data_IF_309841940633
#
_entry.id   IF_309841940633
#
_cell.length_a   1.000
_cell.length_b   1.000
_cell.length_c   1.000
_cell.angle_alpha   90.00
_cell.angle_beta   90.00
_cell.angle_gamma   90.00
#
_symmetry.space_group_name_H-M   'P 1'
#
loop_
_entity.id
_entity.type
_entity.pdbx_description
1 polymer ?
#
# COMPACT_ATOMS: atom_id res chain seq x y z
N UNK A 1 11.67 21.29 12.26
CA UNK A 1 11.42 20.39 11.94
C UNK A 1 10.51 20.05 10.14
N UNK A 2 11.44 20.27 9.15
CA UNK A 2 10.62 20.15 7.68
C UNK A 2 9.63 19.03 7.52
N UNK A 3 8.86 19.71 6.72
CA UNK A 3 7.31 18.90 6.30
C UNK A 3 7.73 17.63 5.65
N UNK A 4 9.02 17.73 4.72
CA UNK A 4 9.64 16.51 4.49
C UNK A 4 9.79 15.11 4.82
N UNK A 5 10.41 15.76 6.56
CA UNK A 5 10.89 14.84 7.75
C UNK A 5 9.66 14.08 7.84
N UNK A 6 8.82 14.64 8.17
CA UNK A 6 7.82 14.44 8.77
C UNK A 6 6.78 13.32 8.13
N UNK A 7 6.64 13.64 6.42
CA UNK A 7 6.35 12.08 6.05
C UNK A 7 7.42 11.15 5.82
N UNK A 8 8.89 11.28 5.43
CA UNK A 8 9.92 10.01 5.29
C UNK A 8 9.66 9.75 6.64
N UNK A 9 9.37 10.04 8.08
CA UNK A 9 9.01 9.35 9.23
C UNK A 9 7.57 8.59 9.43
N UNK A 10 6.48 9.34 8.81
CA UNK A 10 5.72 8.49 8.43
C UNK A 10 5.53 7.15 7.94
N UNK A 11 6.48 7.32 6.87
CA UNK A 11 6.59 6.02 5.91
C UNK A 11 7.14 4.86 6.71
N UNK A 12 8.23 5.56 7.73
CA UNK A 12 9.79 4.72 8.10
C UNK A 12 8.58 3.78 9.41
N UNK A 13 7.73 4.62 9.96
CA UNK A 13 6.67 4.15 11.40
C UNK A 13 6.18 3.44 10.63
N UNK A 14 5.49 3.51 9.56
CA UNK A 14 4.11 2.65 8.27
C UNK A 14 4.69 1.31 8.26
N UNK A 15 6.21 1.26 7.26
CA UNK A 15 7.29 -0.13 7.22
C UNK A 15 7.27 -0.54 8.31
N UNK A 16 7.47 -0.47 9.79
CA UNK A 16 7.85 -1.17 10.34
C UNK A 16 6.40 -1.19 11.33
N UNK A 17 5.78 -0.17 11.86
CA UNK A 17 4.45 -0.69 12.50
C UNK A 17 3.52 -1.56 11.91
N UNK A 18 2.87 -1.52 10.66
CA UNK A 18 2.09 -2.47 10.37
C UNK A 18 2.18 -3.62 9.96
N UNK A 19 3.64 -4.53 9.69
CA UNK A 19 4.02 -5.23 10.10
C UNK A 19 4.00 -6.05 11.69
N UNK A 20 4.16 -5.01 12.28
CA UNK A 20 4.49 -5.60 13.84
C UNK A 20 2.80 -5.57 13.93
N UNK A 21 1.86 -4.98 14.10
CA UNK A 21 0.85 -5.14 14.30
C UNK A 21 0.19 -6.68 13.54
N UNK A 22 0.21 -6.80 12.56
CA UNK A 22 -0.22 -7.97 11.56
C UNK A 22 0.55 -9.13 12.69
N UNK A 23 1.95 -9.48 12.38
CA UNK A 23 2.51 -10.41 13.66
C UNK A 23 1.43 -10.43 14.78
N UNK A 24 1.38 -9.32 15.58
CA UNK A 24 1.02 -9.44 16.53
C UNK A 24 -0.69 -9.84 16.93
N UNK A 25 -1.10 -9.91 15.53
CA UNK A 25 -2.80 -10.18 15.12
C UNK A 25 -2.55 -11.78 15.06
N UNK A 26 -1.56 -12.60 14.54
CA UNK A 26 -1.34 -13.07 14.12
C UNK A 26 -1.00 -14.44 14.88
N UNK A 27 0.30 -13.71 16.00
CA UNK A 27 0.73 -14.50 17.31
C UNK A 27 -0.40 -14.72 17.88
N UNK A 28 -0.97 -13.70 18.28
CA UNK A 28 -2.40 -13.88 19.70
C UNK A 28 -3.19 -14.58 19.13
N UNK A 29 -4.04 -15.13 17.87
CA UNK A 29 -4.23 -16.17 17.58
C UNK A 29 -5.89 -14.71 16.92
N UNK A 30 -5.81 -13.83 16.66
CA UNK A 30 -7.07 -12.55 16.74
C UNK A 30 -7.14 -12.61 15.15
N UNK A 31 -6.27 -12.83 14.33
CA UNK A 31 -6.50 -13.65 13.01
C UNK A 31 -5.61 -14.75 12.67
N UNK A 32 -6.38 -15.58 12.01
CA UNK A 32 -5.72 -16.67 11.71
C UNK A 32 -4.37 -16.32 10.16
N UNK A 33 -3.54 -17.11 10.24
CA UNK A 33 -2.71 -16.38 8.88
C UNK A 33 -2.55 -17.57 7.80
N UNK A 34 -4.23 -17.07 7.45
CA UNK A 34 -4.81 -17.96 5.60
C UNK A 34 -4.10 -16.83 5.16
N UNK A 35 -3.70 -17.49 3.74
CA UNK A 35 -3.73 -17.05 2.57
C UNK A 35 -4.10 -15.48 2.38
N UNK A 36 -5.47 -15.48 2.69
CA UNK A 36 -6.34 -14.56 2.11
C UNK A 36 -5.71 -13.54 3.45
N UNK A 37 -5.36 -14.11 4.47
CA UNK A 37 -5.28 -12.47 5.67
C UNK A 37 -3.75 -12.02 5.04
N UNK A 38 -3.08 -12.94 5.07
CA UNK A 38 -1.44 -12.50 4.66
C UNK A 38 -1.54 -11.53 3.38
N UNK A 39 -2.21 -11.95 2.41
CA UNK A 39 -2.53 -11.04 0.96
C UNK A 39 -3.30 -9.85 1.45
N UNK A 40 -4.27 -9.53 2.18
CA UNK A 40 -4.58 -8.23 2.84
C UNK A 40 -3.63 -7.87 3.40
N UNK A 41 -2.87 -8.05 4.41
CA UNK A 41 -1.95 -7.57 5.14
C UNK A 41 -0.91 -6.61 4.26
N UNK A 42 -0.15 -7.64 3.05
CA UNK A 42 0.43 -6.98 2.20
C UNK A 42 0.15 -6.57 1.09
N UNK A 43 -1.34 -6.24 1.25
CA UNK A 43 -1.85 -4.96 0.53
C UNK A 43 -2.07 -3.50 1.16
N UNK A 44 -2.32 -3.72 2.30
CA UNK A 44 -2.30 -3.22 3.29
C UNK A 44 -0.64 -2.15 3.45
N UNK A 45 0.05 -2.82 3.68
CA UNK A 45 1.13 -2.75 3.50
C UNK A 45 1.70 -1.46 3.05
N UNK A 46 1.43 -2.34 1.38
CA UNK A 46 2.00 -1.72 0.08
C UNK A 46 1.46 -0.30 -0.30
N UNK A 47 0.24 -0.04 -0.14
CA UNK A 47 -0.85 0.80 -0.28
C UNK A 47 -0.69 2.13 0.87
N UNK A 48 -0.54 1.47 1.91
CA UNK A 48 0.01 2.60 2.91
C UNK A 48 1.33 3.52 2.33
N UNK A 49 2.30 2.50 2.43
CA UNK A 49 3.36 3.35 1.90
C UNK A 49 3.17 4.34 0.54
N UNK A 50 2.54 3.77 -0.73
CA UNK A 50 2.29 5.10 -1.52
C UNK A 50 1.47 5.97 -0.93
N UNK A 51 0.51 5.87 -0.51
CA UNK A 51 -0.09 7.03 0.49
C UNK A 51 1.06 7.21 1.42
N UNK A 52 1.95 7.27 1.63
CA UNK A 52 2.75 8.03 2.49
C UNK A 52 3.83 8.96 1.61
N UNK A 53 4.27 8.81 0.68
CA UNK A 53 4.69 8.55 -0.04
C UNK A 53 4.24 9.45 -1.16
N UNK A 54 3.36 9.10 -1.48
CA UNK A 54 2.21 10.17 -2.72
C UNK A 54 2.24 11.82 -1.59
N UNK A 55 1.54 11.59 -0.64
CA UNK A 55 1.81 13.13 0.13
C UNK A 55 2.75 13.84 0.33
N UNK A 56 3.60 12.84 0.90
CA UNK A 56 5.53 13.37 0.28
C UNK A 56 5.41 14.36 -0.96
N UNK A 57 5.43 13.33 -2.22
CA UNK A 57 5.80 13.62 -3.40
C UNK A 57 4.70 15.18 -3.86
N UNK A 58 3.31 15.19 -3.58
CA UNK A 58 2.63 15.86 -3.68
C UNK A 58 2.53 17.56 -3.22
N UNK A 59 3.67 17.91 -2.42
CA UNK A 59 4.04 18.67 -1.49
C UNK A 59 5.19 19.03 -1.86
N UNK A 60 6.17 18.00 -2.02
CA UNK A 60 7.47 18.07 -2.65
C UNK A 60 7.65 18.84 -4.04
N UNK A 61 7.24 17.96 -4.70
CA UNK A 61 6.94 18.80 -6.54
C UNK A 61 7.21 20.16 -6.67
N UNK A 62 6.25 20.86 -6.65
CA UNK A 62 5.76 22.33 -6.64
C UNK A 62 7.45 23.42 -6.29
N UNK A 63 8.14 22.63 -4.88
CA UNK A 63 8.80 23.45 -4.69
C UNK A 63 10.16 23.11 -5.68
N UNK A 64 9.82 22.22 -6.18
CA UNK A 64 11.21 22.07 -7.40
C UNK A 64 10.66 22.10 -8.57
N UNK A 65 9.52 22.96 -8.89
CA UNK A 65 8.68 23.34 -9.99
C UNK A 65 7.95 21.92 -11.11
N UNK A 66 7.84 21.44 -10.36
CA UNK A 66 7.36 20.23 -11.06
C UNK A 66 5.46 19.93 -10.42
N UNK A 67 5.17 19.21 -11.85
CA UNK A 67 3.24 19.08 -11.54
C UNK A 67 3.40 18.42 -10.54
N UNK A 68 2.15 18.52 -9.49
CA UNK A 68 1.40 17.41 -8.63
C UNK A 68 0.98 16.12 -9.61
N UNK A 69 0.80 16.13 -10.35
CA UNK A 69 0.18 15.00 -11.69
C UNK A 69 0.83 14.32 -11.67
N UNK A 70 2.91 14.97 -12.27
CA UNK A 70 3.58 13.77 -12.33
C UNK A 70 4.37 13.17 -10.75
N UNK A 71 4.34 14.01 -10.49
CA UNK A 71 4.82 13.65 -8.57
C UNK A 71 3.89 11.89 -8.02
N UNK A 72 2.39 12.32 -8.24
CA UNK A 72 1.66 11.35 -8.04
C UNK A 72 1.55 9.76 -9.11
N UNK A 73 1.92 10.42 -10.48
CA UNK A 73 2.14 9.24 -11.52
C UNK A 73 3.47 8.44 -11.32
N UNK A 74 4.17 9.04 -10.52
CA UNK A 74 5.69 8.58 -10.30
C UNK A 74 5.42 7.31 -9.22
N UNK A 75 4.40 7.93 -8.08
CA UNK A 75 3.66 7.05 -6.42
C UNK A 75 3.44 6.24 -7.06
N UNK A 76 2.23 6.33 -8.35
CA UNK A 76 1.40 5.60 -8.59
C UNK A 76 2.26 4.16 -9.29
N UNK A 77 3.45 4.70 -10.14
CA UNK A 77 4.03 3.79 -11.22
C UNK A 77 5.07 2.87 -9.84
N UNK A 78 5.11 2.87 -8.13
CA UNK A 78 5.74 2.16 -7.80
C UNK A 78 4.50 0.72 -7.64
N UNK A 79 3.61 1.15 -7.92
CA UNK A 79 2.51 -0.09 -7.81
C UNK A 79 2.53 -1.02 -8.94
N UNK A 80 2.97 -0.30 -10.12
CA UNK A 80 3.35 -1.64 -10.61
C UNK A 80 4.83 -2.42 -10.41
N UNK A 81 5.72 -1.56 -9.71
CA UNK A 81 7.10 -2.53 -9.26
C UNK A 81 6.29 -3.48 -8.33
N UNK A 82 5.25 -3.06 -7.71
CA UNK A 82 4.67 -3.91 -6.64
C UNK A 82 3.98 -5.27 -7.30
N UNK A 83 3.55 -5.08 -8.46
CA UNK A 83 2.16 -6.53 -9.17
C UNK A 83 3.55 -6.63 -9.93
N UNK A 84 4.52 -6.47 -10.19
CA UNK A 84 5.78 -7.10 -10.52
C UNK A 84 6.70 -8.36 -9.65
N UNK A 85 6.79 -7.74 -8.35
CA UNK A 85 7.27 -8.65 -7.92
C UNK A 85 6.41 -9.33 -7.48
N UNK A 86 4.91 -9.41 -7.00
CA UNK A 86 3.86 -10.09 -6.88
C UNK A 86 3.42 -11.48 -7.49
N UNK A 87 2.96 -10.73 -8.96
CA UNK A 87 2.86 -11.80 -10.31
C UNK A 87 3.56 -12.98 -10.66
N UNK A 88 4.92 -12.49 -10.52
CA UNK A 88 6.15 -13.66 -11.18
C UNK A 88 6.05 -14.54 -9.96
N UNK A 89 5.70 -14.32 -8.51
CA UNK A 89 6.19 -14.97 -7.43
C UNK A 89 4.61 -16.00 -7.64
N UNK A 90 3.93 -15.43 -7.83
CA UNK A 90 2.58 -16.09 -7.78
C UNK A 90 2.26 -17.24 -9.22
N UNK A 91 2.67 -16.73 -10.07
CA UNK A 91 2.94 -17.79 -11.36
C UNK A 91 4.01 -19.07 -11.25
N UNK A 92 5.02 -18.78 -10.76
CA UNK A 92 6.06 -19.66 -10.37
C UNK A 92 5.44 -20.79 -9.03
N UNK A 93 4.92 -20.04 -8.10
CA UNK A 93 4.63 -20.74 -7.03
C UNK A 93 3.22 -21.68 -7.16
N UNK A 94 2.27 -21.15 -8.06
CA UNK A 94 1.06 -22.03 -8.08
C UNK A 94 0.84 -22.67 -10.07
N UNK A 95 1.55 -22.54 -10.96
CA UNK A 95 1.55 -22.33 -12.44
C UNK A 95 0.39 -20.94 -12.34
N UNK A 96 0.54 -21.23 -14.18
CA UNK A 96 -0.36 -20.33 -14.80
C UNK A 96 -1.79 -20.19 -14.40
N UNK A 97 -2.84 -21.10 -14.25
CA UNK A 97 -4.22 -21.08 -14.18
C UNK A 97 -4.14 -20.21 -12.57
N UNK A 98 -4.01 -21.17 -11.42
CA UNK A 98 -3.74 -20.68 -10.41
C UNK A 98 -3.18 -19.27 -9.98
N UNK A 99 -2.06 -19.22 -10.59
CA UNK A 99 -1.35 -18.25 -10.36
C UNK A 99 -2.07 -16.85 -11.19
N UNK A 100 -2.64 -17.02 -11.93
CA UNK A 100 -3.63 -16.15 -12.82
C UNK A 100 -4.73 -15.74 -12.11
N UNK A 101 -5.63 -16.89 -11.17
CA UNK A 101 -6.26 -16.55 -10.75
C UNK A 101 -6.38 -16.09 -9.11
N UNK A 102 -4.88 -16.38 -8.55
CA UNK A 102 -4.63 -15.26 -7.53
C UNK A 102 -4.07 -13.98 -7.78
N UNK A 103 -3.60 -13.93 -8.99
CA UNK A 103 -3.42 -11.96 -9.30
C UNK A 103 -5.07 -11.65 -9.54
N UNK A 104 -5.80 -12.17 -10.09
CA UNK A 104 -7.00 -11.69 -10.26
C UNK A 104 -7.43 -11.04 -8.72
N UNK A 105 -7.13 -12.11 -7.79
CA UNK A 105 -7.61 -11.97 -6.37
C UNK A 105 -6.78 -10.97 -5.49
N UNK A 106 -5.62 -11.27 -5.97
CA UNK A 106 -5.04 -10.15 -5.30
C UNK A 106 -5.16 -8.16 -5.93
N UNK A 107 -5.55 -8.41 -7.23
CA UNK A 107 -5.86 -7.06 -8.02
C UNK A 107 -7.37 -6.60 -7.07
N UNK A 108 -8.10 -7.29 -6.88
CA UNK A 108 -9.64 -7.43 -6.36
C UNK A 108 -8.79 -6.43 -4.80
N UNK A 109 -7.93 -7.40 -4.22
CA UNK A 109 -7.78 -7.04 -2.72
C UNK A 109 -7.25 -4.92 -2.66
N UNK A 110 -6.32 -4.88 -4.04
CA UNK A 110 -5.74 -3.81 -4.39
C UNK A 110 -6.78 -2.89 -4.66
N UNK A 111 -7.86 -3.14 -4.94
CA UNK A 111 -8.80 -2.07 -5.46
C UNK A 111 -9.39 -1.74 -4.08
N UNK A 112 -10.13 -2.83 -3.47
CA UNK A 112 -10.87 -2.79 -2.47
C UNK A 112 -10.12 -2.01 -1.19
N UNK A 113 -8.84 -2.29 -1.03
CA UNK A 113 -7.92 -1.29 0.17
C UNK A 113 -8.15 -0.30 -0.32
N UNK A 114 -7.73 0.07 -1.67
CA UNK A 114 -7.28 1.91 -1.78
C UNK A 114 -8.71 2.16 -1.68
N UNK A 115 -10.17 1.52 -2.46
CA UNK A 115 -11.06 2.32 -1.99
C UNK A 115 -12.19 2.74 -0.28
N UNK A 116 -11.52 1.87 0.37
CA UNK A 116 -11.19 2.12 2.09
C UNK A 116 -10.57 3.23 1.93
N UNK A 117 -9.27 3.29 1.70
CA UNK A 117 -8.35 4.16 2.38
C UNK A 117 -8.79 5.74 1.44
N UNK A 118 -9.67 6.00 0.34
CA UNK A 118 -10.06 6.85 0.16
C UNK A 118 -11.50 7.03 0.83
N UNK A 119 -12.45 6.60 1.06
CA UNK A 119 -13.12 6.77 1.89
C UNK A 119 -13.17 7.16 3.54
N UNK A 120 -12.10 6.78 4.00
CA UNK A 120 -11.08 7.14 5.25
C UNK A 120 -10.79 8.66 5.28
N UNK A 121 -10.57 8.74 3.97
CA UNK A 121 -9.88 10.02 3.69
C UNK A 121 -11.37 11.42 3.24
N UNK A 122 -12.27 10.68 2.90
CA UNK A 122 -13.67 11.57 2.42
C UNK A 122 -14.21 12.26 4.38
N UNK A 123 -14.00 11.16 4.59
CA UNK A 123 -15.28 10.92 6.10
C UNK A 123 -14.31 11.77 6.90
N UNK A 124 -12.90 11.88 7.43
CA UNK A 124 -11.92 12.68 7.90
C UNK A 124 -12.05 14.16 7.66
N UNK A 125 -12.42 14.31 6.57
CA UNK A 125 -13.00 16.04 5.75
C UNK A 125 -14.20 16.52 6.34
N UNK A 126 -15.12 15.35 6.37
CA UNK A 126 -16.31 15.98 6.89
C UNK A 126 -16.63 15.84 8.51
N UNK A 127 -16.16 15.23 8.91
CA UNK A 127 -15.61 15.62 10.63
C UNK A 127 -15.01 16.74 11.31
N UNK A 128 -14.29 17.46 10.51
CA UNK A 128 -12.85 18.57 10.44
C UNK A 128 -13.65 19.54 10.05
#
# INVERSE_FOLDING_TARGET
MSPIHKHMLAALAWLVVCPLVFVALFVRGVAAPTGMNLSIASVIWGLGLVACFGSWAWRDAPAYGKTRSLAMAFTAAWLLVFLLAAFPYLFVTRGAREGAAASLKFIAYCVACAAVFMAVGMVSRQVL
#
